data_IF_441308373241
#
_entry.id   IF_441308373241
#
_cell.length_a   1.000
_cell.length_b   1.000
_cell.length_c   1.000
_cell.angle_alpha   90.00
_cell.angle_beta   90.00
_cell.angle_gamma   90.00
#
_symmetry.space_group_name_H-M   'P 1'
#
loop_
_entity.id
_entity.type
_entity.pdbx_description
1 polymer ?
#
# COMPACT_ATOMS: atom_id res chain seq x y z
N UNK A 1 -3.71 -19.46 -7.36
CA UNK A 1 -2.54 -17.91 -7.39
C UNK A 1 -3.40 -16.72 -6.88
N UNK A 2 -2.47 -16.25 -6.12
CA UNK A 2 -3.43 -15.11 -5.35
C UNK A 2 -3.64 -14.14 -6.45
N UNK A 3 -5.16 -13.65 -6.57
CA UNK A 3 -5.44 -12.46 -7.79
C UNK A 3 -4.83 -11.25 -7.35
N UNK A 4 -3.86 -11.11 -8.45
CA UNK A 4 -3.80 -9.86 -8.39
C UNK A 4 -4.44 -8.51 -8.23
N UNK A 5 -5.70 -8.39 -8.22
CA UNK A 5 -6.84 -7.24 -8.19
C UNK A 5 -6.62 -7.80 -6.48
N UNK A 6 -6.55 -8.73 -6.04
CA UNK A 6 -7.18 -8.73 -3.99
C UNK A 6 -5.29 -7.93 -3.74
N UNK A 7 -4.31 -7.95 -4.70
CA UNK A 7 -2.77 -7.67 -4.10
C UNK A 7 -3.31 -6.16 -4.34
N UNK A 8 -3.51 -5.34 -5.28
CA UNK A 8 -3.52 -4.45 -5.76
C UNK A 8 -4.30 -3.68 -5.06
N UNK A 9 -5.85 -3.76 -4.40
CA UNK A 9 -6.29 -3.65 -3.51
C UNK A 9 -5.88 -3.23 -2.48
N UNK A 10 -5.03 -4.66 -1.55
CA UNK A 10 -3.86 -3.79 -0.47
C UNK A 10 -3.27 -3.13 -0.31
N UNK A 11 -2.40 -2.84 -1.94
CA UNK A 11 -1.35 -2.26 -1.78
C UNK A 11 -2.04 -0.77 -1.53
N UNK A 12 -3.30 -0.46 -2.69
CA UNK A 12 -3.52 1.01 -2.31
C UNK A 12 -3.97 1.28 -0.69
N UNK A 13 -4.41 0.40 -0.59
CA UNK A 13 -5.32 0.97 0.94
C UNK A 13 -3.67 0.96 1.76
N UNK A 14 -2.71 0.27 1.88
CA UNK A 14 -1.66 0.58 2.60
C UNK A 14 -1.36 2.06 2.46
N UNK A 15 -0.96 3.02 1.09
CA UNK A 15 -0.57 3.77 0.70
C UNK A 15 -1.43 4.83 1.04
N UNK A 16 -2.42 4.64 0.96
CA UNK A 16 -3.90 5.56 1.28
C UNK A 16 -3.72 5.87 3.07
N UNK A 17 -3.60 4.76 3.79
CA UNK A 17 -3.89 5.00 5.34
C UNK A 17 -2.09 5.45 5.78
N UNK A 18 -0.82 5.05 4.91
CA UNK A 18 0.29 5.97 5.11
C UNK A 18 -0.06 7.71 5.06
N UNK A 19 -0.68 7.92 3.66
CA UNK A 19 -0.42 9.53 3.23
C UNK A 19 -1.57 10.16 4.44
N UNK A 20 -2.53 9.49 5.11
CA UNK A 20 -3.19 9.60 6.27
C UNK A 20 -2.83 10.08 7.30
N UNK A 21 -1.54 9.48 7.43
CA UNK A 21 -0.59 9.67 8.52
C UNK A 21 -1.02 8.53 9.64
N UNK A 22 -1.37 7.21 9.22
CA UNK A 22 -1.97 6.32 10.34
C UNK A 22 -0.47 4.95 10.62
N UNK A 23 -0.47 4.97 12.05
CA UNK A 23 0.56 3.91 12.47
C UNK A 23 0.78 3.15 11.53
N UNK A 24 2.13 2.35 11.25
CA UNK A 24 2.24 1.14 10.52
C UNK A 24 1.55 0.08 11.22
N UNK A 25 1.90 -0.04 12.60
CA UNK A 25 1.05 -1.29 13.41
C UNK A 25 -0.50 -1.05 12.65
N UNK A 26 -1.38 -0.26 13.10
CA UNK A 26 -2.67 0.19 12.65
C UNK A 26 -3.03 -0.27 11.07
N UNK A 27 -1.95 0.06 10.21
CA UNK A 27 -2.19 -0.13 8.45
C UNK A 27 -1.98 -1.92 8.53
N UNK A 28 -1.39 -2.53 9.26
CA UNK A 28 -1.17 -3.77 9.21
C UNK A 28 -2.11 -5.01 9.43
N UNK A 29 -2.84 -4.64 10.82
CA UNK A 29 -4.60 -4.35 11.52
C UNK A 29 -5.69 -4.67 10.19
N UNK A 30 -5.60 -3.29 9.67
CA UNK A 30 -6.46 -2.48 8.34
C UNK A 30 -6.27 -3.72 7.36
N UNK A 31 -4.81 -3.61 7.28
CA UNK A 31 -4.85 -4.31 5.32
C UNK A 31 -4.83 -5.79 5.26
N UNK A 32 -4.69 -6.51 6.91
CA UNK A 32 -4.46 -7.62 6.67
C UNK A 32 -3.48 -8.25 6.43
N UNK A 33 -2.56 -7.26 5.91
CA UNK A 33 -0.83 -7.80 5.72
C UNK A 33 0.34 -7.50 6.63
N UNK A 34 1.51 -8.65 6.89
CA UNK A 34 2.16 -8.41 8.04
C UNK A 34 2.89 -6.90 7.71
N UNK A 35 3.24 -7.17 8.77
CA UNK A 35 4.41 -5.03 9.53
C UNK A 35 5.29 -5.25 8.12
N UNK A 36 6.23 -6.39 7.80
CA UNK A 36 7.08 -6.47 6.53
C UNK A 36 6.22 -5.77 5.82
N UNK A 37 5.24 -6.55 5.12
CA UNK A 37 4.61 -5.93 3.85
C UNK A 37 4.76 -4.56 3.63
N UNK A 38 3.76 -4.16 4.81
CA UNK A 38 3.63 -2.88 4.98
C UNK A 38 4.44 -1.75 4.72
N UNK A 39 5.79 -2.04 5.26
CA UNK A 39 7.37 -1.63 5.32
C UNK A 39 7.54 -2.01 4.08
N UNK A 40 7.39 -3.03 3.11
CA UNK A 40 7.99 -2.94 1.92
C UNK A 40 7.53 -1.74 0.85
N UNK A 41 5.92 -1.68 0.96
CA UNK A 41 5.06 -1.01 0.37
C UNK A 41 5.41 0.75 0.26
N UNK A 42 5.14 1.08 1.80
CA UNK A 42 5.77 2.00 1.90
C UNK A 42 6.95 2.90 1.66
N UNK A 43 8.10 1.67 1.52
CA UNK A 43 9.35 2.26 0.81
C UNK A 43 9.30 2.18 -0.92
N UNK A 44 8.77 1.49 -1.17
CA UNK A 44 8.14 1.46 -2.72
C UNK A 44 7.87 2.79 -3.02
N UNK A 45 6.36 3.34 -2.33
CA UNK A 45 6.16 4.59 -2.59
C UNK A 45 6.54 5.79 -2.16
N UNK A 46 8.01 6.02 -1.30
CA UNK A 46 8.19 6.76 -1.46
C UNK A 46 9.43 7.10 -2.47
N UNK A 47 9.95 5.82 -2.75
CA UNK A 47 11.02 5.81 -3.66
C UNK A 47 10.64 6.01 -5.03
N UNK A 48 9.32 5.82 -5.33
CA UNK A 48 8.58 6.23 -6.45
C UNK A 48 8.88 7.94 -6.66
N UNK A 49 8.48 8.68 -5.43
CA UNK A 49 8.88 10.22 -5.59
C UNK A 49 7.29 10.69 -6.20
N UNK A 50 6.16 9.69 -6.05
CA UNK A 50 5.02 10.39 -6.99
C UNK A 50 3.47 10.50 -6.19
N UNK A 51 3.02 11.46 -6.29
CA UNK A 51 1.82 11.77 -5.20
C UNK A 51 1.02 10.33 -5.36
N UNK A 52 0.19 10.12 -3.99
CA UNK A 52 -0.58 8.87 -3.77
C UNK A 52 -1.57 9.26 -5.57
N UNK A 53 -2.41 10.26 -5.59
CA UNK A 53 -3.47 10.78 -6.94
C UNK A 53 -2.40 10.30 -8.29
N UNK A 54 -1.56 10.31 -8.26
CA UNK A 54 -0.77 9.75 -9.71
C UNK A 54 -0.55 8.13 -9.60
N UNK A 55 -0.40 7.22 -8.75
CA UNK A 55 -0.24 5.86 -8.38
C UNK A 55 -2.24 5.08 -9.38
N UNK A 56 -1.51 5.30 -10.89
CA UNK A 56 -2.03 4.57 -11.66
C UNK A 56 -2.42 2.99 -11.00
N UNK A 57 -3.07 2.09 -10.17
CA UNK A 57 -3.31 0.97 -9.53
C UNK A 57 -3.97 -0.12 -11.24
N UNK A 58 -4.42 0.40 -12.24
CA UNK A 58 -5.49 0.03 -13.44
C UNK A 58 -4.50 -0.49 -14.61
N UNK A 59 -3.50 -0.21 -14.75
CA UNK A 59 -2.52 -0.92 -16.27
C UNK A 59 -2.30 -1.88 -15.81
N UNK A 60 -3.39 -3.26 -16.48
CA UNK A 60 -3.46 -4.82 -16.56
C UNK A 60 -1.88 -5.13 -16.66
#
# INVERSE_FOLDING_TARGET
MPNHLTHMKKVRLIIRLYTEGVSKNTISEKSGCSHNTVKKYIRQYIALEMPFEELDFNKG
#
